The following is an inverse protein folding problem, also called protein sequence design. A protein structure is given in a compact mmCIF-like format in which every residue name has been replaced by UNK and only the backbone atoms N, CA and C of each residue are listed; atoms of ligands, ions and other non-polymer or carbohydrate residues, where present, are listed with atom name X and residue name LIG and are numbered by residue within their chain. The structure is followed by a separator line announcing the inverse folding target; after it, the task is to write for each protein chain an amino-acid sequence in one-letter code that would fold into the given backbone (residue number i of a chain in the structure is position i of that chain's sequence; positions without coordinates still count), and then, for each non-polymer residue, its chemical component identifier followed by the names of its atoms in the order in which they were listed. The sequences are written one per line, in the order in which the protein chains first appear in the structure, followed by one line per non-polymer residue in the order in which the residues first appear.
data_IF_985864480859
#
_entry.id   IF_985864480859
#
_cell.length_a   1.000
_cell.length_b   1.000
_cell.length_c   1.000
_cell.angle_alpha   90.00
_cell.angle_beta   90.00
_cell.angle_gamma   90.00
#
_symmetry.space_group_name_H-M   'P 1'
#
loop_
_entity.id
_entity.type
_entity.pdbx_description
1 polymer ?
#
# COMPACT_ATOMS: atom_id res chain seq x y z
N UNK A 1 -3.35 16.01 -11.95
CA UNK A 1 -5.10 15.97 -11.36
C UNK A 1 -5.90 14.68 -11.80
N UNK A 2 -5.46 13.58 -12.39
CA UNK A 2 -6.31 12.62 -12.93
C UNK A 2 -5.68 11.33 -12.29
N UNK A 3 -4.83 11.66 -11.14
CA UNK A 3 -4.69 10.61 -9.73
C UNK A 3 -5.67 9.88 -9.19
N UNK A 4 -7.09 10.48 -9.09
CA UNK A 4 -7.76 10.71 -7.96
C UNK A 4 -9.11 9.81 -7.93
N UNK A 5 -9.43 9.10 -9.35
CA UNK A 5 -10.37 7.96 -9.73
C UNK A 5 -9.89 6.62 -10.29
N UNK A 6 -9.45 5.95 -9.87
CA UNK A 6 -9.05 4.82 -10.52
C UNK A 6 -10.41 3.63 -10.48
N UNK A 7 -11.01 3.38 -11.74
CA UNK A 7 -12.38 2.79 -11.60
C UNK A 7 -12.01 1.85 -11.09
N UNK A 8 -13.31 0.93 -10.36
CA UNK A 8 -13.30 -0.24 -9.94
C UNK A 8 -12.69 -1.32 -11.11
N UNK A 9 -12.69 -2.75 -11.45
CA UNK A 9 -12.25 -3.12 -12.45
C UNK A 9 -12.51 -5.03 -12.39
N UNK A 10 -13.58 -5.37 -13.02
CA UNK A 10 -13.80 -6.73 -12.80
C UNK A 10 -12.98 -7.28 -13.91
N UNK A 11 -12.63 -8.50 -13.19
CA UNK A 11 -11.80 -9.78 -14.16
C UNK A 11 -10.55 -9.40 -14.00
N UNK A 12 -9.56 -10.61 -13.73
CA UNK A 12 -8.22 -10.76 -13.79
C UNK A 12 -7.25 -9.74 -14.91
N UNK A 13 -7.95 -10.70 -16.23
CA UNK A 13 -7.56 -9.92 -16.90
C UNK A 13 -7.15 -8.77 -17.59
N UNK A 14 -8.72 -8.31 -17.42
CA UNK A 14 -8.82 -6.67 -17.32
C UNK A 14 -8.15 -6.24 -16.50
N UNK A 15 -7.63 -6.27 -14.93
CA UNK A 15 -7.05 -5.53 -14.03
C UNK A 15 -5.73 -5.45 -14.48
N UNK A 16 -5.02 -6.72 -14.56
CA UNK A 16 -3.72 -6.72 -15.55
C UNK A 16 -3.68 -6.18 -16.88
N UNK A 17 -4.15 -6.10 -17.82
CA UNK A 17 -4.05 -4.95 -18.68
C UNK A 17 -4.20 -3.52 -18.62
N UNK A 18 -5.11 -3.44 -17.49
CA UNK A 18 -5.58 -1.76 -17.10
C UNK A 18 -4.05 -1.31 -15.79
N UNK A 19 -3.46 -2.51 -15.27
CA UNK A 19 -2.02 -1.90 -14.59
C UNK A 19 -0.74 -2.20 -14.83
N UNK A 20 -0.78 -2.91 -16.32
CA UNK A 20 0.63 -3.61 -16.86
C UNK A 20 0.52 -4.86 -15.79
N UNK A 21 0.11 -5.40 -14.72
CA UNK A 21 0.51 -5.97 -13.80
C UNK A 21 1.33 -7.87 -14.59
N UNK A 22 2.04 -8.37 -14.56
CA UNK A 22 2.13 -9.27 -14.93
C UNK A 22 1.25 -10.68 -14.58
N UNK A 23 0.85 -11.18 -14.92
CA UNK A 23 0.12 -12.93 -14.16
C UNK A 23 0.54 -13.38 -13.05
N UNK A 24 2.12 -13.63 -13.12
CA UNK A 24 2.74 -14.09 -11.98
C UNK A 24 2.84 -13.31 -10.72
N UNK A 25 2.82 -11.88 -10.91
CA UNK A 25 2.26 -11.04 -9.96
C UNK A 25 1.27 -10.78 -9.29
N UNK A 26 0.30 -10.80 -9.85
CA UNK A 26 -0.96 -10.49 -9.81
C UNK A 26 -1.12 -11.64 -8.70
N UNK A 27 -1.15 -13.09 -9.29
CA UNK A 27 -0.80 -14.14 -7.90
C UNK A 27 -0.39 -14.09 -7.05
N UNK A 28 0.89 -13.71 -6.91
CA UNK A 28 1.50 -13.12 -5.82
C UNK A 28 1.24 -12.22 -5.12
N UNK A 29 0.88 -10.95 -5.59
CA UNK A 29 0.20 -9.94 -4.51
C UNK A 29 -0.90 -10.39 -3.80
N UNK A 30 -1.75 -10.96 -4.63
CA UNK A 30 -2.97 -11.55 -3.87
C UNK A 30 -2.91 -12.91 -2.85
N UNK A 31 -1.85 -13.72 -3.20
CA UNK A 31 -1.45 -14.40 -2.04
C UNK A 31 -0.90 -14.04 -0.73
N UNK A 32 -0.10 -12.57 -1.29
CA UNK A 32 0.81 -11.65 0.10
C UNK A 32 -0.99 -10.64 0.83
N UNK A 33 -1.69 -10.78 0.20
CA UNK A 33 -2.90 -9.74 0.79
C UNK A 33 -2.39 -8.38 0.36
N UNK A 34 -1.81 -8.46 -0.61
CA UNK A 34 -1.13 -7.02 -1.21
C UNK A 34 -2.48 -6.18 -2.23
N UNK A 35 -2.80 -6.91 -2.73
CA UNK A 35 -3.78 -6.65 -3.68
C UNK A 35 -5.38 -7.71 -3.22
N UNK A 36 -6.36 -7.49 -3.28
CA UNK A 36 -7.37 -7.87 -2.44
C UNK A 36 -8.68 -8.00 -3.19
N UNK A 37 -8.62 -8.82 -3.86
CA UNK A 37 -10.23 -8.15 -4.58
C UNK A 37 -11.65 -8.62 -4.05
N UNK A 38 -12.15 -8.24 -4.31
CA UNK A 38 -13.70 -8.84 -3.84
C UNK A 38 -14.41 -10.01 -4.97
N UNK A 39 -14.63 -11.13 -4.26
CA UNK A 39 -14.96 -11.96 -4.99
C UNK A 39 -16.64 -11.62 -5.33
N UNK A 40 -17.36 -11.40 -6.43
CA UNK A 40 -18.44 -11.46 -7.26
C UNK A 40 -19.41 -12.80 -6.70
N UNK A 41 -20.80 -13.02 -6.57
CA UNK A 41 -21.75 -14.05 -6.98
C UNK A 41 -21.51 -14.92 -7.76
N UNK A 42 -21.08 -14.20 -9.04
CA UNK A 42 -20.91 -14.98 -9.94
C UNK A 42 -19.05 -15.94 -10.02
N UNK A 43 -18.54 -15.84 -9.39
CA UNK A 43 -17.21 -15.83 -9.31
C UNK A 43 -15.70 -14.75 -9.63
N UNK A 44 -16.34 -14.27 -10.06
CA UNK A 44 -15.21 -13.07 -10.81
C UNK A 44 -14.99 -12.43 -9.80
N UNK A 45 -13.66 -11.97 -10.04
CA UNK A 45 -12.70 -11.00 -9.15
C UNK A 45 -13.17 -9.44 -9.36
N UNK A 46 -13.82 -9.18 -8.57
CA UNK A 46 -13.73 -7.33 -8.63
C UNK A 46 -12.42 -6.48 -7.89
N UNK A 47 -11.58 -5.71 -8.74
CA UNK A 47 -10.75 -4.89 -8.08
C UNK A 47 -11.19 -3.70 -7.80
N UNK A 48 -10.70 -3.07 -6.73
CA UNK A 48 -11.09 -1.48 -6.16
C UNK A 48 -10.54 -0.38 -6.10
N UNK A 49 -10.70 0.90 -6.60
CA UNK A 49 -9.42 1.69 -6.78
C UNK A 49 -8.04 1.58 -6.50
N UNK A 50 -8.19 1.56 -4.78
CA UNK A 50 -6.47 1.21 -4.33
C UNK A 50 -6.04 -0.15 -4.86
N UNK A 51 -6.94 -0.92 -5.04
CA UNK A 51 -5.91 -2.24 -5.72
C UNK A 51 -5.41 -2.43 -7.40
N UNK A 52 -6.04 -1.23 -7.69
CA UNK A 52 -5.82 -0.59 -9.61
C UNK A 52 -4.37 0.09 -9.11
N UNK A 53 -3.93 0.94 -8.08
CA UNK A 53 -3.30 2.22 -7.77
C UNK A 53 -2.14 1.37 -7.02
N UNK A 54 -2.61 0.40 -6.41
CA UNK A 54 -1.20 -0.33 -5.72
C UNK A 54 -0.41 -1.23 -7.14
N UNK A 55 -1.70 -1.89 -7.81
CA UNK A 55 -0.74 -2.43 -9.01
C UNK A 55 0.21 -1.79 -9.98
N UNK A 56 -0.04 -0.57 -10.24
CA UNK A 56 0.36 0.43 -11.18
C UNK A 56 1.29 0.70 -10.68
N UNK A 57 1.97 1.01 -9.12
CA UNK A 57 2.70 1.11 -8.30
C UNK A 57 4.01 0.03 -7.85
N UNK A 58 3.30 -0.86 -8.36
CA UNK A 58 4.44 -2.16 -8.62
C UNK A 58 5.12 -2.11 -9.71
N UNK A 59 4.37 -2.09 -10.87
CA UNK A 59 4.78 -1.52 -12.53
C UNK A 59 5.68 -0.75 -12.34
N UNK A 60 5.04 0.73 -11.55
CA UNK A 60 6.15 1.67 -11.76
C UNK A 60 7.44 1.22 -11.13
N UNK A 61 7.36 0.60 -10.15
CA UNK A 61 8.80 0.29 -8.99
C UNK A 61 9.62 -0.36 -10.36
N UNK A 62 9.11 -1.46 -11.09
CA UNK A 62 10.20 -2.24 -11.82
C UNK A 62 10.60 -1.17 -13.23
N UNK A 63 9.75 -0.69 -13.41
CA UNK A 63 9.86 0.73 -14.65
C UNK A 63 11.46 1.88 -13.97
N UNK A 64 11.43 1.95 -12.70
CA UNK A 64 12.12 2.68 -12.04
C UNK A 64 13.67 1.62 -11.44
N UNK A 65 13.83 0.65 -12.37
CA UNK A 65 14.79 -0.27 -11.62
C UNK A 65 14.78 -0.89 -10.19
N UNK A 66 13.89 -0.43 -9.57
CA UNK A 66 13.12 -1.37 -8.07
C UNK A 66 12.61 -2.77 -8.50
N UNK A 67 12.91 -3.48 -9.87
CA UNK A 67 12.40 -4.56 -10.21
C UNK A 67 13.31 -5.55 -9.36
N UNK A 68 12.48 -7.38 -9.10
CA UNK A 68 13.32 -8.45 -8.84
C UNK A 68 14.72 -8.31 -9.94
N UNK A 69 14.56 -7.85 -10.93
CA UNK A 69 15.79 -8.26 -12.12
C UNK A 69 16.84 -7.21 -11.73
N UNK A 70 16.48 -6.18 -10.90
CA UNK A 70 17.49 -5.12 -10.42
C UNK A 70 17.80 -5.35 -9.09
N UNK A 71 17.48 -6.27 -8.24
CA UNK A 71 18.07 -6.97 -6.56
C UNK A 71 17.11 -6.49 -6.00
N UNK A 72 15.99 -5.79 -5.89
CA UNK A 72 14.63 -5.90 -5.00
C UNK A 72 14.44 -6.76 -5.01
N UNK A 73 13.97 -7.45 -3.57
CA UNK A 73 13.52 -8.72 -2.94
C UNK A 73 11.99 -8.23 -2.73
N UNK A 74 11.61 -8.63 -4.37
CA UNK A 74 10.07 -8.67 -3.91
C UNK A 74 9.08 -8.98 -2.23
N UNK A 75 9.25 -9.86 -1.89
CA UNK A 75 8.97 -10.18 -0.18
C UNK A 75 8.89 -9.22 0.90
N UNK A 76 9.76 -8.06 0.62
CA UNK A 76 9.58 -6.69 1.16
C UNK A 76 8.03 -5.82 0.86
N UNK A 77 7.38 -6.22 0.19
CA UNK A 77 6.37 -5.82 -0.16
C UNK A 77 4.74 -6.41 0.54
N UNK A 78 5.54 -8.01 0.77
CA UNK A 78 4.73 -8.83 1.45
C UNK A 78 5.08 -8.01 2.86
N UNK A 79 6.25 -7.81 3.30
CA UNK A 79 6.20 -7.25 4.42
C UNK A 79 5.62 -5.74 4.91
N UNK A 80 6.32 -5.06 4.16
CA UNK A 80 5.52 -3.80 4.11
C UNK A 80 3.84 -4.10 4.37
N UNK A 81 3.11 -4.64 3.61
CA UNK A 81 1.72 -5.09 3.91
C UNK A 81 1.58 -5.69 4.91
N UNK A 82 1.96 -6.39 5.42
CA UNK A 82 1.92 -7.35 6.59
C UNK A 82 1.70 -6.03 7.77
N UNK A 83 2.66 -5.13 7.69
CA UNK A 83 3.31 -4.57 8.65
C UNK A 83 2.25 -3.22 9.07
N UNK A 84 1.31 -3.03 7.76
CA UNK A 84 0.52 -1.98 7.51
C UNK A 84 -0.76 -2.81 8.60
N UNK A 85 -1.45 -3.72 7.81
CA UNK A 85 -2.68 -4.45 8.14
C UNK A 85 -2.07 -4.87 9.80
N UNK A 86 -1.34 -5.19 10.21
CA UNK A 86 -1.40 -5.40 11.78
C UNK A 86 -1.15 -3.96 12.55
N UNK A 87 -0.80 -3.44 11.99
CA UNK A 87 -0.65 -1.91 12.93
C UNK A 87 -2.39 -1.30 12.82
N UNK A 88 -2.50 -1.40 11.65
CA UNK A 88 -3.99 -1.02 11.42
C UNK A 88 -5.32 -1.46 12.16
N UNK A 89 -4.88 -2.66 12.00
CA UNK A 89 -5.82 -3.67 13.20
C UNK A 89 -5.54 -3.49 14.36
N UNK A 90 -4.96 -3.50 15.14
CA UNK A 90 -4.14 -3.07 16.08
C UNK A 90 -4.57 -1.71 16.81
N UNK A 91 -4.61 -0.28 16.27
CA UNK A 91 -5.27 0.95 16.05
C UNK A 91 -6.20 0.94 15.99
N UNK A 92 -7.20 0.70 15.52
CA UNK A 92 -8.59 0.03 15.15
C UNK A 92 -9.51 -0.73 16.15
N UNK A 93 -8.74 -1.65 16.56
CA UNK A 93 -9.50 -2.21 17.64
C UNK A 93 -9.45 -1.99 18.95
N UNK A 94 -8.35 -1.07 19.40
CA UNK A 94 -8.06 -0.38 20.56
C UNK A 94 -9.07 1.12 20.89
N UNK A 95 -9.49 1.40 19.02
CA UNK A 95 -9.69 2.61 18.84
C UNK A 95 -11.39 2.48 19.35
N UNK A 96 -12.44 1.89 18.49
CA UNK A 96 -13.67 0.98 18.60
C UNK A 96 -13.86 0.71 19.95
N UNK A 97 -13.15 -0.02 20.29
CA UNK A 97 -12.80 -1.32 21.81
C UNK A 97 -13.90 0.03 23.07
N UNK A 98 -12.79 0.90 22.53
CA UNK A 98 -12.61 2.83 23.75
C UNK A 98 -14.04 3.24 23.39
N UNK A 99 -14.59 3.48 21.83
CA UNK A 99 -15.50 4.50 21.50
C UNK A 99 -16.59 4.12 20.77
N UNK A 100 -17.11 3.06 21.00
CA UNK A 100 -18.30 1.91 20.59
C UNK A 100 -20.23 2.68 20.53
N UNK A 101 -19.91 3.49 21.74
CA UNK A 101 -21.18 4.23 21.91
C UNK A 101 -21.05 5.29 20.70
N UNK A 102 -20.07 5.71 20.43
CA UNK A 102 -20.25 6.68 19.95
C UNK A 102 -19.69 6.49 18.10
N UNK A 103 -19.71 5.16 17.81
CA UNK A 103 -19.80 5.05 16.35
C UNK A 103 -20.92 5.00 15.75
N UNK A 104 -22.21 5.32 16.15
CA UNK A 104 -23.89 5.33 15.57
C UNK A 104 -23.87 6.60 14.84
N UNK A 105 -23.25 7.53 15.10
CA UNK A 105 -23.84 8.64 14.54
C UNK A 105 -23.09 8.90 13.19
N UNK A 106 -23.80 9.37 12.33
CA UNK A 106 -23.54 10.41 10.92
C UNK A 106 -22.20 10.74 10.90
N UNK A 107 -22.30 12.09 11.35
CA UNK A 107 -21.37 13.15 12.66
C UNK A 107 -19.88 12.08 12.90
N UNK A 108 -19.61 10.75 13.03
CA UNK A 108 -18.70 10.22 13.56
C UNK A 108 -18.42 9.53 12.40
N UNK A 109 -19.37 9.06 11.32
CA UNK A 109 -18.60 8.19 10.12
C UNK A 109 -17.73 9.59 9.13
N UNK A 110 -18.41 10.88 9.20
CA UNK A 110 -17.50 11.80 8.32
C UNK A 110 -16.26 12.00 9.19
N UNK A 111 -16.53 12.43 10.31
CA UNK A 111 -15.06 12.25 11.21
C UNK A 111 -14.21 11.05 11.00
N UNK A 112 -14.80 9.72 10.85
CA UNK A 112 -13.57 8.95 11.18
C UNK A 112 -13.29 8.86 9.31
N UNK A 113 -13.80 9.28 8.54
CA UNK A 113 -13.33 9.16 6.75
C UNK A 113 -11.86 10.33 6.76
N UNK A 114 -12.60 11.91 7.56
CA UNK A 114 -11.45 12.50 7.97
C UNK A 114 -10.39 12.10 8.50
N UNK A 115 -10.54 11.76 9.79
CA UNK A 115 -9.21 11.02 10.41
C UNK A 115 -8.37 10.02 9.86
N UNK A 116 -9.13 9.02 8.34
CA UNK A 116 -8.22 8.15 8.25
C UNK A 116 -7.52 9.19 7.04
N UNK A 117 -7.51 10.08 6.04
CA UNK A 117 -7.29 11.15 5.44
C UNK A 117 -6.10 11.90 5.90
N UNK A 118 -6.30 11.95 7.25
CA UNK A 118 -4.92 12.69 7.65
C UNK A 118 -4.56 11.70 8.50
N UNK A 119 -4.41 10.62 9.05
CA UNK A 119 -3.22 9.52 9.25
C UNK A 119 -2.19 9.04 8.05
N UNK A 120 -3.19 8.37 6.39
CA UNK A 120 -2.54 8.25 5.62
C UNK A 120 -1.41 9.32 5.14
N UNK A 121 -1.84 10.69 5.20
CA UNK A 121 -0.98 11.24 4.84
C UNK A 121 0.12 11.60 6.06
N UNK A 122 -0.16 11.49 7.12
CA UNK A 122 0.75 11.30 8.46
C UNK A 122 2.06 10.44 7.65
N UNK A 123 1.18 8.87 7.42
CA UNK A 123 1.98 7.95 7.00
C UNK A 123 2.97 7.80 6.03
N UNK A 124 2.42 8.93 5.23
CA UNK A 124 3.13 9.33 4.01
C UNK A 124 4.16 10.46 4.04
N UNK A 125 4.60 11.00 5.01
CA UNK A 125 5.66 12.06 5.20
C UNK A 125 6.39 11.26 6.34
N UNK A 126 5.54 10.61 7.48
CA UNK A 126 7.28 10.04 8.38
C UNK A 126 7.64 8.89 7.50
N UNK A 127 6.89 7.79 6.30
CA UNK A 127 7.61 7.16 5.49
C UNK A 127 9.06 8.06 4.93
N UNK A 128 8.61 9.42 4.11
CA UNK A 128 9.79 9.96 3.84
C UNK A 128 10.40 10.49 4.41
N UNK A 129 10.39 10.89 5.73
CA UNK A 129 11.76 11.45 6.40
C UNK A 129 12.64 10.21 6.83
N UNK A 130 12.30 8.79 7.42
CA UNK A 130 12.71 7.54 7.68
C UNK A 130 13.29 7.43 6.83
N UNK A 131 13.19 7.34 5.23
CA UNK A 131 13.90 6.91 4.14
C UNK A 131 14.93 8.21 3.85
N UNK A 132 14.97 9.28 4.25
CA UNK A 132 15.98 10.41 4.15
C UNK A 132 16.94 10.01 5.53
N UNK A 133 16.17 10.13 6.42
CA UNK A 133 17.23 9.73 7.54
C UNK A 133 18.11 8.94 7.34
N UNK A 134 17.52 7.79 7.14
CA UNK A 134 18.28 6.19 6.78
C UNK A 134 19.13 6.33 5.26
N UNK A 135 18.75 6.56 4.38
CA UNK A 135 19.81 7.51 3.64
C UNK A 135 21.30 8.00 4.05
N UNK A 136 20.92 9.49 4.61
CA UNK A 136 21.75 9.97 5.45
C UNK A 136 22.91 9.04 6.11
N UNK A 137 22.02 8.43 7.23
CA UNK A 137 23.28 6.80 8.38
C UNK A 137 24.23 6.73 6.77
N UNK A 138 23.19 5.74 6.21
CA UNK A 138 24.25 5.07 5.68
C UNK A 138 25.10 5.89 4.24
N UNK A 139 24.84 6.90 4.03
CA UNK A 139 25.51 7.29 3.19
C UNK A 139 27.07 7.65 3.97
N UNK A 140 27.19 8.30 5.27
CA UNK A 140 27.47 8.89 6.11
C UNK A 140 28.75 7.73 6.49
N UNK A 141 28.03 6.25 6.46
CA UNK A 141 29.10 5.31 7.22
C UNK A 141 29.81 4.77 5.63
N UNK A 142 29.40 5.32 4.53
CA UNK A 142 30.48 4.87 2.90
C UNK A 142 31.27 5.76 2.86
N UNK A 143 31.37 7.29 3.59
CA UNK A 143 32.74 7.98 3.45
C UNK A 143 33.74 7.12 3.86
N UNK A 144 35.02 6.51 3.53
CA UNK A 144 35.83 6.27 4.45
C UNK A 144 36.39 7.18 5.19
N UNK A 145 36.73 7.26 6.38
CA UNK A 145 37.73 8.42 7.09
C UNK A 145 38.95 8.36 6.18
N UNK A 146 39.04 9.17 5.05
CA UNK A 146 40.36 9.61 4.74
C UNK A 146 41.33 10.08 5.96
N UNK A 147 41.95 9.53 6.59
CA UNK A 147 42.70 10.01 7.86
C UNK A 147 43.67 10.96 7.23
N UNK A 148 43.74 12.17 8.07
CA UNK A 148 44.92 13.07 7.77
C UNK A 148 45.69 12.87 9.18
#
# INVERSE_FOLDING_TARGET
ADRLFAKEIKGRDDFRQETGLGKKWLAKAEEWGVITPEVLEDGEALFLPDDVAIGKLMVDMDHLGFGPKDGFDPEDLRHIAEFVKNYVVSVLKKYYENNLEKLTSKEYVDRASQYHEVISLFFYHLYRKFVREATRRLSAYREPHTDK
#
